data_IF_185664792038
#
_entry.id   IF_185664792038
#
_cell.length_a   1.000
_cell.length_b   1.000
_cell.length_c   1.000
_cell.angle_alpha   90.00
_cell.angle_beta   90.00
_cell.angle_gamma   90.00
#
_symmetry.space_group_name_H-M   'P 1'
#
loop_
_entity.id
_entity.type
_entity.pdbx_description
1 polymer ?
#
# COMPACT_ATOMS: atom_id res chain seq x y z
N UNK A 1 30.42 -11.68 30.74
CA UNK A 1 29.20 -11.51 29.54
C UNK A 1 30.40 -11.68 28.79
N UNK A 2 29.43 -12.93 28.16
CA UNK A 2 30.20 -13.40 26.65
C UNK A 2 28.70 -12.52 26.02
N UNK A 3 29.80 -11.49 24.65
CA UNK A 3 29.29 -11.01 23.67
C UNK A 3 28.73 -11.97 22.77
N UNK A 4 27.82 -12.05 22.32
CA UNK A 4 26.89 -12.98 21.45
C UNK A 4 27.93 -11.76 19.49
N UNK A 5 28.32 -13.34 19.10
CA UNK A 5 29.15 -12.69 17.52
C UNK A 5 28.00 -12.40 16.47
N UNK A 6 28.50 -11.54 15.73
CA UNK A 6 27.38 -11.14 14.84
C UNK A 6 27.83 -12.13 13.66
N UNK A 7 26.52 -12.86 13.08
CA UNK A 7 26.78 -13.76 12.27
C UNK A 7 26.92 -13.24 10.88
N UNK A 8 28.20 -13.65 10.04
CA UNK A 8 28.73 -13.12 9.12
C UNK A 8 27.66 -13.80 7.99
N UNK A 9 27.01 -12.94 6.93
CA UNK A 9 26.36 -13.33 5.80
C UNK A 9 25.58 -14.48 6.03
N UNK A 10 24.51 -15.02 6.28
CA UNK A 10 23.21 -15.85 5.98
C UNK A 10 22.78 -15.45 4.27
N UNK A 11 23.09 -15.94 3.61
CA UNK A 11 22.26 -16.11 2.29
C UNK A 11 21.53 -16.65 2.57
N UNK A 12 20.09 -15.63 1.76
CA UNK A 12 19.13 -16.07 1.88
C UNK A 12 18.74 -16.43 0.59
N UNK A 13 18.61 -17.82 0.52
CA UNK A 13 17.79 -18.72 0.25
C UNK A 13 16.68 -19.25 0.76
N UNK A 14 15.25 -19.04 0.69
CA UNK A 14 14.04 -19.38 1.26
C UNK A 14 13.55 -19.35 2.79
N UNK A 15 14.21 -18.16 3.19
CA UNK A 15 13.50 -17.76 4.30
C UNK A 15 12.50 -17.05 4.69
N UNK A 16 11.43 -16.68 3.74
CA UNK A 16 10.72 -16.01 3.40
C UNK A 16 9.22 -16.79 3.74
N UNK A 17 8.29 -16.70 4.73
CA UNK A 17 7.26 -17.55 5.44
C UNK A 17 6.02 -16.81 3.94
N UNK A 18 5.10 -17.34 3.99
CA UNK A 18 4.25 -17.08 3.29
C UNK A 18 2.74 -16.71 3.93
N UNK A 19 1.72 -15.88 3.44
CA UNK A 19 0.43 -15.81 4.09
C UNK A 19 -0.61 -15.60 3.15
N UNK A 20 -2.17 -15.91 3.96
CA UNK A 20 -3.23 -15.44 3.27
C UNK A 20 -3.83 -14.40 3.94
N UNK A 21 -4.52 -13.57 3.77
CA UNK A 21 -4.97 -12.46 3.98
C UNK A 21 -6.27 -12.01 3.74
N UNK A 22 -7.25 -11.84 4.18
CA UNK A 22 -8.50 -10.61 3.71
C UNK A 22 -8.76 -9.56 4.78
N UNK A 23 -8.76 -8.57 3.93
CA UNK A 23 -8.93 -7.04 4.60
C UNK A 23 -10.68 -7.00 4.34
N UNK A 24 -11.46 -6.90 4.93
CA UNK A 24 -12.72 -5.98 4.60
C UNK A 24 -13.51 -4.76 5.63
N UNK A 25 -14.17 -4.49 5.01
CA UNK A 25 -14.34 -2.76 4.85
C UNK A 25 -15.53 -2.40 5.40
N UNK A 26 -16.30 -1.89 6.37
CA UNK A 26 -17.74 -1.80 5.88
C UNK A 26 -18.16 0.08 6.66
N UNK A 27 -19.20 0.09 6.16
CA UNK A 27 -19.12 1.71 6.29
C UNK A 27 -20.55 2.23 6.89
N UNK A 28 -20.67 3.01 7.93
CA UNK A 28 -22.20 3.50 8.23
C UNK A 28 -22.32 4.87 7.33
N UNK A 29 -23.65 4.54 6.93
CA UNK A 29 -24.40 5.37 5.61
C UNK A 29 -23.27 5.83 4.17
N UNK A 30 -24.09 6.16 3.37
CA UNK A 30 -24.16 6.35 2.30
C UNK A 30 -22.60 7.58 2.16
N UNK A 31 -21.68 6.69 1.42
CA UNK A 31 -20.13 7.31 1.02
C UNK A 31 -20.27 8.34 -0.10
N UNK A 32 -19.70 8.82 -0.24
CA UNK A 32 -19.49 9.55 -1.70
C UNK A 32 -18.64 8.69 -2.91
N UNK A 33 -18.95 7.88 -3.50
CA UNK A 33 -18.18 6.77 -4.22
C UNK A 33 -17.84 5.68 -3.76
N UNK A 34 -17.97 5.28 -2.47
CA UNK A 34 -17.39 4.04 -1.66
C UNK A 34 -18.48 3.13 -1.74
N UNK A 35 -18.28 2.02 -1.95
CA UNK A 35 -19.61 1.05 -1.81
C UNK A 35 -19.39 0.82 -0.14
N UNK A 36 -20.96 0.71 0.34
CA UNK A 36 -21.01 0.10 1.86
C UNK A 36 -20.20 -0.78 2.50
N UNK A 37 -19.60 -1.79 1.65
CA UNK A 37 -18.90 -2.94 1.78
C UNK A 37 -17.94 -3.26 0.79
N UNK A 38 -16.09 -3.22 1.06
CA UNK A 38 -15.33 -3.65 0.52
C UNK A 38 -14.53 -5.14 0.69
N UNK A 39 -14.34 -6.30 -0.09
CA UNK A 39 -13.52 -7.22 0.67
C UNK A 39 -12.14 -7.21 -0.39
N UNK A 40 -10.93 -7.72 0.46
CA UNK A 40 -9.84 -8.02 -0.66
C UNK A 40 -9.02 -9.18 0.05
N UNK A 41 -8.71 -9.69 -0.97
CA UNK A 41 -8.02 -11.05 -0.38
C UNK A 41 -6.46 -10.75 -1.03
N UNK A 42 -5.35 -11.15 -0.31
CA UNK A 42 -3.81 -11.81 -0.74
C UNK A 42 -3.55 -12.64 -0.51
N UNK A 43 -2.12 -12.88 -1.13
CA UNK A 43 -1.43 -13.82 -1.11
C UNK A 43 -0.47 -13.02 -0.87
N UNK A 44 0.83 -13.25 0.56
CA UNK A 44 1.63 -12.21 0.83
C UNK A 44 1.16 -10.59 0.28
N UNK A 45 1.98 -9.74 -0.15
CA UNK A 45 1.18 -9.47 -0.57
C UNK A 45 0.71 -8.87 -2.32
N UNK A 46 0.10 -9.79 -2.45
CA UNK A 46 -0.72 -10.02 -3.98
C UNK A 46 -1.96 -9.91 -3.66
N UNK A 47 -2.81 -8.84 -4.74
CA UNK A 47 -3.96 -9.49 -4.43
C UNK A 47 -4.53 -10.53 -5.13
N UNK A 48 -5.32 -10.92 -5.07
CA UNK A 48 -5.45 -11.69 -5.25
C UNK A 48 -7.68 -12.46 -5.85
N UNK A 49 -7.94 -11.74 -4.58
CA UNK A 49 -9.57 -11.51 -5.01
C UNK A 49 -9.91 -10.03 -4.20
N UNK A 50 -11.39 -9.63 -5.30
CA UNK A 50 -12.00 -8.51 -4.92
C UNK A 50 -12.92 -8.95 -4.59
N UNK A 51 -13.86 -8.06 -3.89
CA UNK A 51 -15.30 -7.92 -3.26
C UNK A 51 -16.10 -6.55 -3.46
N UNK A 52 -16.91 -6.35 -4.02
CA UNK A 52 -17.35 -4.86 -3.80
C UNK A 52 -18.55 -5.09 -3.71
N UNK A 53 -19.91 -4.36 -2.82
CA UNK A 53 -21.28 -4.68 -2.21
C UNK A 53 -22.11 -3.89 -3.86
N UNK A 54 -21.32 -2.76 -4.39
CA UNK A 54 -22.58 -2.27 -5.59
C UNK A 54 -22.64 -3.88 -6.66
N UNK A 55 -20.96 -4.55 -7.14
CA UNK A 55 -21.47 -5.56 -7.73
C UNK A 55 -21.97 -6.81 -7.42
N UNK A 56 -22.13 -7.03 -6.19
CA UNK A 56 -21.66 -8.00 -5.01
C UNK A 56 -21.57 -9.46 -5.65
N UNK A 57 -20.00 -8.82 -6.52
CA UNK A 57 -19.62 -9.97 -7.12
C UNK A 57 -17.82 -10.36 -6.52
N UNK A 58 -17.53 -11.67 -6.14
CA UNK A 58 -15.79 -11.20 -6.06
C UNK A 58 -15.34 -12.03 -7.92
N UNK A 59 -14.03 -11.05 -7.92
CA UNK A 59 -13.39 -10.95 -9.00
C UNK A 59 -12.31 -11.00 -8.82
N UNK A 60 -11.86 -12.36 -9.57
CA UNK A 60 -9.76 -12.17 -9.70
C UNK A 60 -9.23 -11.30 -9.63
N UNK A 61 -8.41 -10.94 -8.98
CA UNK A 61 -7.24 -9.76 -9.41
C UNK A 61 -5.90 -10.31 -9.89
N UNK A 62 -5.64 -11.84 -10.48
CA UNK A 62 -4.84 -11.75 -10.96
C UNK A 62 -5.18 -13.18 -12.15
N UNK A 63 -4.39 -13.50 -13.08
CA UNK A 63 -4.64 -14.48 -14.05
C UNK A 63 -4.55 -15.71 -13.46
N UNK A 64 -3.54 -16.14 -13.04
CA UNK A 64 -3.33 -17.62 -12.49
C UNK A 64 -4.70 -18.18 -11.30
N UNK A 65 -5.33 -16.80 -10.79
CA UNK A 65 -6.56 -17.21 -9.88
C UNK A 65 -7.44 -18.37 -10.86
N UNK A 66 -7.72 -18.27 -12.11
CA UNK A 66 -8.70 -18.94 -12.82
C UNK A 66 -8.23 -20.53 -13.14
N UNK A 67 -7.23 -20.75 -12.35
CA UNK A 67 -6.91 -22.02 -11.76
C UNK A 67 -8.13 -22.67 -10.89
N UNK A 68 -8.24 -21.73 -9.98
CA UNK A 68 -9.33 -22.19 -8.86
C UNK A 68 -10.16 -22.26 -9.29
N UNK A 69 -11.25 -22.04 -10.46
CA UNK A 69 -12.38 -21.98 -10.85
C UNK A 69 -12.10 -23.46 -11.87
N UNK A 70 -10.95 -24.08 -12.73
CA UNK A 70 -10.99 -25.03 -12.75
C UNK A 70 -10.75 -26.06 -12.36
N UNK A 71 -10.21 -25.77 -10.50
CA UNK A 71 -10.22 -27.25 -9.60
C UNK A 71 -11.48 -27.26 -9.24
N UNK A 72 -12.18 -26.37 -9.22
CA UNK A 72 -13.61 -25.93 -8.30
C UNK A 72 -14.26 -25.01 -9.26
N UNK A 73 -15.29 -25.60 -10.05
CA UNK A 73 -16.45 -24.27 -11.10
C UNK A 73 -17.43 -23.61 -9.32
N UNK A 74 -17.31 -24.30 -8.78
CA UNK A 74 -18.48 -23.03 -7.91
C UNK A 74 -17.24 -22.41 -6.99
N UNK A 75 -16.23 -22.09 -6.88
CA UNK A 75 -15.05 -21.32 -6.30
C UNK A 75 -15.74 -19.91 -5.97
N UNK A 76 -15.97 -18.78 -7.09
CA UNK A 76 -16.71 -18.19 -7.38
C UNK A 76 -17.95 -17.78 -6.83
N UNK A 77 -18.64 -18.00 -7.07
CA UNK A 77 -19.82 -18.40 -6.27
C UNK A 77 -19.98 -18.89 -4.81
N UNK A 78 -19.06 -19.77 -4.11
CA UNK A 78 -18.93 -19.99 -2.74
C UNK A 78 -18.35 -18.43 -2.70
N UNK A 79 -17.24 -18.19 -2.75
CA UNK A 79 -16.50 -16.82 -2.53
C UNK A 79 -17.29 -15.39 -2.24
N UNK A 80 -18.24 -15.29 -3.28
CA UNK A 80 -19.45 -14.55 -3.59
C UNK A 80 -20.61 -14.28 -1.99
N UNK A 81 -20.70 -15.77 -1.58
CA UNK A 81 -21.65 -16.02 -0.82
C UNK A 81 -21.15 -15.60 0.13
N UNK A 82 -19.98 -15.98 0.57
CA UNK A 82 -19.09 -15.65 1.92
C UNK A 82 -19.02 -14.20 2.09
N UNK A 83 -18.81 -13.86 1.00
CA UNK A 83 -18.53 -12.19 1.16
C UNK A 83 -20.19 -11.25 1.27
N UNK A 84 -20.88 -11.75 0.98
CA UNK A 84 -22.46 -11.53 1.23
C UNK A 84 -22.76 -11.37 2.57
N UNK A 85 -22.34 -12.82 3.10
CA UNK A 85 -22.89 -13.23 4.65
C UNK A 85 -22.05 -12.45 5.18
N UNK A 86 -20.90 -11.91 4.77
CA UNK A 86 -20.00 -10.70 5.82
C UNK A 86 -20.41 -9.48 5.49
N UNK A 87 -21.20 -9.05 4.47
CA UNK A 87 -21.52 -8.09 3.86
C UNK A 87 -22.64 -7.45 5.56
N UNK A 88 -23.53 -8.50 5.01
CA UNK A 88 -24.98 -8.45 5.99
C UNK A 88 -24.36 -8.62 7.54
N UNK A 89 -23.52 -8.98 8.27
CA UNK A 89 -23.07 -8.69 9.54
C UNK A 89 -22.66 -7.50 9.88
N UNK A 90 -21.66 -7.08 8.75
CA UNK A 90 -21.15 -5.57 8.82
C UNK A 90 -22.01 -4.97 9.08
N UNK A 91 -22.87 -4.68 7.89
CA UNK A 91 -24.06 -3.61 8.29
C UNK A 91 -25.08 -3.70 9.58
N UNK A 92 -25.35 -5.24 10.47
CA UNK A 92 -26.10 -5.42 11.40
C UNK A 92 -25.05 -4.93 12.51
N UNK A 93 -23.29 -5.12 12.24
CA UNK A 93 -22.70 -4.57 13.25
C UNK A 93 -21.97 -3.21 13.36
N UNK A 94 -22.24 -2.49 12.47
CA UNK A 94 -21.93 -1.10 12.35
C UNK A 94 -23.60 -0.13 13.50
N UNK A 95 -24.55 -1.00 12.92
CA UNK A 95 -25.57 -0.80 13.68
C UNK A 95 -25.71 -0.08 15.17
N UNK A 96 -25.03 -1.82 15.50
CA UNK A 96 -24.88 -2.34 17.05
C UNK A 96 -23.90 -1.27 17.64
N UNK A 97 -23.04 -0.84 16.83
CA UNK A 97 -21.77 -0.24 17.57
C UNK A 97 -21.83 1.16 17.61
N UNK A 98 -22.52 1.58 16.58
CA UNK A 98 -22.90 2.80 16.70
C UNK A 98 -24.59 3.23 17.75
N UNK A 99 -25.24 2.55 17.61
CA UNK A 99 -25.93 2.45 19.48
C UNK A 99 -25.21 2.28 20.64
N UNK A 100 -24.12 1.39 20.70
CA UNK A 100 -23.42 0.82 22.03
C UNK A 100 -22.11 2.21 22.63
N UNK A 101 -22.12 2.62 21.31
CA UNK A 101 -21.33 3.81 21.59
C UNK A 101 -21.49 5.71 21.34
N UNK A 102 -23.14 5.15 21.61
CA UNK A 102 -24.12 6.44 21.64
C UNK A 102 -23.88 7.83 20.40
N UNK A 103 -23.54 6.80 19.29
CA UNK A 103 -22.96 7.86 17.84
C UNK A 103 -24.04 7.90 17.05
N UNK A 104 -25.24 8.55 17.21
CA UNK A 104 -26.32 8.85 16.11
C UNK A 104 -25.79 9.11 14.68
N UNK A 105 -24.78 9.78 15.08
CA UNK A 105 -24.52 10.59 13.66
C UNK A 105 -22.86 10.86 13.38
N UNK A 106 -22.79 10.78 11.73
CA UNK A 106 -21.51 10.51 11.50
C UNK A 106 -20.99 9.35 10.78
N UNK A 107 -19.86 9.30 9.95
CA UNK A 107 -19.39 8.33 8.97
C UNK A 107 -18.06 7.36 10.04
N UNK A 108 -18.73 5.95 10.42
CA UNK A 108 -18.17 5.17 10.84
C UNK A 108 -17.69 3.95 10.34
N UNK A 109 -16.23 3.27 10.47
CA UNK A 109 -16.34 2.31 9.74
C UNK A 109 -15.63 1.00 10.34
N UNK A 110 -16.33 -0.58 10.36
CA UNK A 110 -15.52 -1.53 10.86
C UNK A 110 -14.73 -1.92 9.82
N UNK A 111 -13.48 -2.54 10.43
CA UNK A 111 -12.49 -3.39 9.40
C UNK A 111 -12.30 -4.91 10.08
N UNK A 112 -12.08 -5.90 9.12
CA UNK A 112 -11.56 -6.48 9.66
C UNK A 112 -10.44 -7.80 9.06
N UNK A 113 -9.72 -7.83 9.18
CA UNK A 113 -8.19 -8.15 8.96
C UNK A 113 -8.03 -9.87 9.87
N UNK A 114 -8.36 -10.99 8.45
CA UNK A 114 -8.12 -12.10 9.42
C UNK A 114 -7.21 -12.99 8.03
N UNK A 115 -6.73 -14.23 8.76
CA UNK A 115 -5.94 -15.32 7.43
C UNK A 115 -4.73 -15.57 8.21
N UNK A 116 -3.86 -16.35 7.53
CA UNK A 116 -2.93 -17.28 8.10
C UNK A 116 -1.86 -17.11 8.19
N UNK A 117 -0.68 -17.57 8.00
CA UNK A 117 0.75 -17.83 7.51
C UNK A 117 1.23 -18.65 8.40
N UNK A 118 1.87 -19.67 6.95
CA UNK A 118 3.36 -20.48 6.97
C UNK A 118 4.42 -20.33 7.23
N UNK A 119 5.20 -20.56 7.73
CA UNK A 119 6.26 -20.06 7.69
C UNK A 119 7.21 -21.44 7.69
N UNK A 120 8.71 -21.15 7.12
CA UNK A 120 9.95 -22.21 6.20
C UNK A 120 9.77 -23.37 7.42
N UNK A 121 9.69 -23.30 8.66
CA UNK A 121 9.99 -24.22 9.57
C UNK A 121 8.99 -24.85 9.75
N UNK A 122 7.77 -24.69 9.05
CA UNK A 122 6.04 -25.30 8.96
C UNK A 122 4.98 -24.62 10.19
N UNK A 123 5.78 -23.51 11.01
CA UNK A 123 4.97 -23.40 11.66
C UNK A 123 3.71 -22.38 11.25
N UNK A 124 2.55 -22.79 12.17
CA UNK A 124 1.28 -22.32 11.57
C UNK A 124 0.62 -20.62 12.54
N UNK A 125 0.79 -20.18 11.57
CA UNK A 125 -0.40 -18.83 12.59
C UNK A 125 -1.11 -18.34 12.22
N UNK A 126 -2.17 -18.00 13.08
CA UNK A 126 -3.27 -17.51 12.49
C UNK A 126 -4.00 -16.03 13.22
N UNK A 127 -5.06 -15.35 12.79
CA UNK A 127 -5.19 -14.13 12.86
C UNK A 127 -6.44 -13.56 12.55
N UNK A 128 -7.02 -13.08 13.29
CA UNK A 128 -8.86 -12.51 13.50
C UNK A 128 -8.76 -11.55 14.12
N UNK A 129 -8.72 -10.34 13.70
CA UNK A 129 -9.23 -8.93 14.24
C UNK A 129 -9.87 -7.57 13.89
N UNK A 130 -10.74 -7.20 14.58
CA UNK A 130 -11.34 -6.35 14.01
C UNK A 130 -10.89 -4.72 14.13
N UNK A 131 -11.07 -3.45 13.62
CA UNK A 131 -10.78 -2.48 14.14
C UNK A 131 -11.92 -1.61 13.89
N UNK A 132 -12.27 -0.59 14.23
CA UNK A 132 -13.66 0.35 14.43
C UNK A 132 -12.75 1.80 14.77
N UNK A 133 -13.53 2.37 13.92
CA UNK A 133 -13.27 3.89 13.24
C UNK A 133 -11.00 3.83 13.78
N UNK A 134 -10.53 3.13 12.74
CA UNK A 134 -9.19 3.45 12.98
C UNK A 134 -8.60 2.52 14.01
N UNK A 135 -8.95 2.11 15.10
CA UNK A 135 -8.50 1.84 16.26
C UNK A 135 -9.03 0.20 16.12
N UNK A 136 -7.97 -0.15 16.98
CA UNK A 136 -8.59 -1.78 17.48
C UNK A 136 -9.53 -1.92 17.84
N UNK A 137 -10.67 -3.01 17.84
CA UNK A 137 -11.72 -2.96 18.92
C UNK A 137 -11.73 -4.28 18.86
N UNK A 138 -11.54 -5.71 18.60
CA UNK A 138 -11.83 -7.19 19.11
C UNK A 138 -10.74 -7.85 18.28
N UNK A 139 -9.69 -8.58 18.95
CA UNK A 139 -9.38 -10.00 18.32
C UNK A 139 -9.23 -11.23 19.35
N UNK A 140 -9.61 -12.12 18.21
CA UNK A 140 -9.39 -13.31 19.10
C UNK A 140 -8.25 -14.42 19.12
N UNK A 141 -8.11 -14.77 20.10
CA UNK A 141 -7.38 -15.94 20.33
C UNK A 141 -7.31 -17.23 20.60
N UNK A 142 -6.93 -17.48 19.31
CA UNK A 142 -7.11 -19.63 19.16
C UNK A 142 -6.42 -20.25 19.64
N UNK A 143 -5.65 -20.10 20.39
CA UNK A 143 -5.57 -21.18 21.62
C UNK A 143 -6.03 -21.28 22.87
N UNK A 144 -6.55 -20.34 22.98
CA UNK A 144 -7.56 -20.40 24.49
C UNK A 144 -9.22 -20.24 24.14
N UNK A 145 -9.58 -19.78 22.86
CA UNK A 145 -10.51 -19.71 22.21
C UNK A 145 -11.48 -18.41 23.09
N UNK A 146 -10.79 -17.32 23.72
CA UNK A 146 -11.57 -16.17 24.10
C UNK A 146 -11.27 -14.92 23.19
N UNK A 147 -12.11 -13.85 23.29
CA UNK A 147 -11.75 -12.17 23.00
C UNK A 147 -10.95 -11.38 23.36
N UNK A 148 -10.27 -10.69 22.98
CA UNK A 148 -9.64 -9.76 23.76
C UNK A 148 -10.30 -8.02 22.78
N UNK A 149 -10.82 -7.80 23.88
CA UNK A 149 -11.53 -6.58 23.22
C UNK A 149 -10.47 -5.25 24.03
N UNK A 150 -10.80 -4.41 22.80
CA UNK A 150 -9.83 -2.79 23.21
C UNK A 150 -10.39 -2.11 24.44
N UNK A 151 -11.66 -1.60 24.27
CA UNK A 151 -12.49 -0.83 25.34
C UNK A 151 -13.51 -1.41 25.95
N UNK A 152 -14.18 -0.48 26.75
CA UNK A 152 -15.38 -0.89 27.40
C UNK A 152 -16.58 -0.95 26.97
N UNK A 153 -16.13 -0.61 25.64
CA UNK A 153 -18.00 -0.50 24.59
C UNK A 153 -17.09 -2.45 24.59
N UNK A 154 -16.16 -2.19 23.80
CA UNK A 154 -16.08 -3.51 22.93
C UNK A 154 -16.19 -4.50 24.12
N UNK A 155 -16.33 -4.39 25.03
CA UNK A 155 -16.47 -5.81 26.37
C UNK A 155 -17.98 -6.45 25.90
N UNK A 156 -19.06 -5.17 25.45
CA UNK A 156 -20.07 -6.19 25.29
C UNK A 156 -20.37 -6.76 24.08
N UNK A 157 -20.13 -6.71 22.74
CA UNK A 157 -19.82 -7.50 21.69
C UNK A 157 -18.57 -8.36 22.37
N UNK A 158 -17.66 -8.30 22.84
CA UNK A 158 -16.87 -9.39 23.32
C UNK A 158 -17.86 -10.98 24.15
N UNK A 159 -18.63 -10.25 25.16
CA UNK A 159 -19.45 -11.24 25.84
C UNK A 159 -20.44 -11.65 24.89
N UNK A 160 -20.89 -11.47 23.89
CA UNK A 160 -22.08 -11.80 22.82
C UNK A 160 -21.25 -12.88 22.44
N UNK A 161 -20.17 -12.60 21.65
CA UNK A 161 -19.35 -13.39 20.86
C UNK A 161 -18.73 -14.61 21.79
N UNK A 162 -18.58 -14.41 22.87
CA UNK A 162 -17.51 -15.34 23.74
C UNK A 162 -18.60 -16.67 24.24
N UNK A 163 -20.31 -16.47 23.98
CA UNK A 163 -20.75 -17.21 24.49
C UNK A 163 -20.93 -18.20 23.40
N UNK A 164 -20.49 -18.01 22.14
CA UNK A 164 -21.05 -19.02 20.63
C UNK A 164 -20.09 -19.57 20.84
N UNK A 165 -19.74 -21.17 21.37
CA UNK A 165 -18.72 -21.68 21.41
C UNK A 165 -18.64 -21.90 20.17
N UNK A 166 -19.16 -22.98 18.98
CA UNK A 166 -19.32 -23.48 17.51
C UNK A 166 -18.50 -21.87 16.85
N UNK A 167 -19.18 -21.37 17.08
CA UNK A 167 -18.70 -20.35 16.64
C UNK A 167 -16.76 -19.83 16.27
N UNK A 168 -16.43 -20.04 17.73
CA UNK A 168 -14.88 -19.98 18.44
C UNK A 168 -14.30 -21.02 17.54
N UNK A 169 -15.08 -22.18 17.84
CA UNK A 169 -14.09 -23.52 17.45
C UNK A 169 -14.10 -23.78 15.86
N UNK A 170 -15.09 -23.34 15.67
CA UNK A 170 -14.96 -22.70 13.21
C UNK A 170 -13.37 -21.75 12.99
N UNK A 171 -13.74 -20.62 13.81
CA UNK A 171 -12.70 -19.50 13.67
C UNK A 171 -11.55 -20.39 14.09
N UNK A 172 -11.02 -21.23 15.04
CA UNK A 172 -10.07 -22.01 15.31
C UNK A 172 -9.12 -22.91 14.06
N UNK A 173 -10.65 -23.58 13.73
CA UNK A 173 -10.01 -25.09 12.77
C UNK A 173 -10.33 -24.24 11.39
N UNK A 174 -10.90 -23.21 10.65
CA UNK A 174 -10.83 -22.09 9.88
C UNK A 174 -8.88 -21.69 9.72
N UNK A 175 -8.70 -20.97 10.85
CA UNK A 175 -7.15 -20.43 10.99
C UNK A 175 -6.33 -21.17 11.04
N UNK A 176 -6.14 -22.68 11.81
CA UNK A 176 -5.19 -23.50 11.93
C UNK A 176 -5.56 -24.70 10.19
N UNK A 177 -6.57 -24.86 9.78
CA UNK A 177 -6.52 -26.08 8.41
C UNK A 177 -7.07 -25.51 7.68
N UNK A 178 -8.22 -24.74 7.48
CA UNK A 178 -8.65 -24.25 6.04
C UNK A 178 -8.02 -23.31 5.49
N UNK A 179 -7.16 -22.35 5.97
CA UNK A 179 -6.64 -21.41 5.64
C UNK A 179 -5.27 -21.45 5.38
N UNK A 180 -4.59 -22.17 5.63
CA UNK A 180 -3.01 -23.17 5.48
C UNK A 180 -3.23 -24.07 3.91
N UNK A 181 -4.64 -24.88 4.17
CA UNK A 181 -4.68 -25.33 2.88
C UNK A 181 -5.09 -24.71 1.58
N UNK A 182 -5.60 -23.51 1.67
CA UNK A 182 -6.37 -22.56 0.97
C UNK A 182 -4.67 -21.78 0.31
N UNK A 183 -4.16 -21.79 1.42
CA UNK A 183 -2.82 -20.83 1.13
C UNK A 183 -1.43 -21.85 0.14
N UNK A 184 -1.72 -22.86 0.39
CA UNK A 184 -0.63 -24.01 -0.07
C UNK A 184 -1.27 -24.16 -1.64
N UNK A 185 -2.74 -24.34 -2.03
CA UNK A 185 -3.27 -24.35 -3.06
C UNK A 185 -3.02 -22.82 -3.80
N UNK A 186 -3.19 -22.19 -3.38
CA UNK A 186 -2.84 -20.49 -4.14
C UNK A 186 -1.13 -20.24 -4.43
N UNK A 187 -0.54 -20.97 -3.47
CA UNK A 187 0.31 -20.81 -3.73
C UNK A 187 1.27 -21.80 -4.96
N UNK A 188 0.78 -23.34 -5.67
CA UNK A 188 0.46 -24.20 -6.29
C UNK A 188 -0.26 -23.47 -7.18
N UNK A 189 -0.72 -22.78 -7.51
CA UNK A 189 -1.85 -21.72 -8.52
C UNK A 189 -0.68 -20.80 -9.21
N UNK A 190 -0.08 -19.54 -7.98
CA UNK A 190 1.06 -18.62 -8.39
C UNK A 190 2.33 -19.09 -8.42
N UNK A 191 2.72 -20.63 -8.45
CA UNK A 191 4.16 -20.50 -8.47
C UNK A 191 4.85 -19.35 -9.07
N UNK A 192 4.75 -19.52 -10.45
CA UNK A 192 5.76 -18.85 -11.50
C UNK A 192 5.78 -17.27 -11.02
N UNK A 193 4.73 -16.70 -10.39
CA UNK A 193 4.27 -15.53 -9.98
C UNK A 193 4.61 -14.92 -8.69
N UNK A 194 4.19 -16.09 -7.87
CA UNK A 194 4.45 -15.85 -6.52
C UNK A 194 6.32 -15.91 -6.20
N UNK A 195 6.32 -17.35 -6.78
CA UNK A 195 8.16 -17.23 -6.57
C UNK A 195 9.71 -16.13 -7.25
N UNK A 196 8.60 -15.68 -8.07
CA UNK A 196 9.35 -14.82 -8.94
C UNK A 196 10.29 -13.74 -8.63
N UNK A 197 11.46 -13.13 -8.89
CA UNK A 197 12.77 -12.53 -8.03
C UNK A 197 12.63 -11.60 -9.48
N UNK A 198 12.94 -10.42 -8.96
CA UNK A 198 13.08 -8.95 -9.83
C UNK A 198 14.10 -8.41 -9.12
N UNK A 199 15.25 -7.80 -9.99
CA UNK A 199 15.86 -7.32 -9.13
C UNK A 199 16.30 -5.37 -9.27
N UNK A 200 16.76 -4.94 -8.45
CA UNK A 200 15.82 -3.44 -8.22
C UNK A 200 17.21 -2.60 -9.14
N UNK A 201 16.56 -1.80 -9.86
CA UNK A 201 17.42 -1.05 -10.81
C UNK A 201 18.08 0.51 -9.58
N UNK A 202 18.74 0.71 -9.36
CA UNK A 202 19.30 1.47 -8.72
C UNK A 202 19.52 2.13 -9.04
N UNK A 203 19.57 4.15 -8.87
CA UNK A 203 19.76 5.26 -9.51
C UNK A 203 19.98 6.48 -8.23
N UNK A 204 21.36 7.23 -8.21
CA UNK A 204 21.21 7.78 -7.44
C UNK A 204 21.43 9.16 -8.19
N UNK A 205 20.72 10.38 -7.58
CA UNK A 205 20.52 11.58 -8.32
C UNK A 205 21.15 12.70 -6.99
N UNK A 206 21.12 13.66 -7.71
CA UNK A 206 21.65 15.13 -6.68
C UNK A 206 20.70 16.06 -6.86
N UNK A 207 20.37 16.66 -5.74
CA UNK A 207 19.22 17.85 -6.30
C UNK A 207 20.05 18.95 -5.08
N UNK A 208 20.56 20.12 -5.45
CA UNK A 208 20.60 21.23 -4.99
C UNK A 208 19.90 21.64 -3.53
N UNK A 209 20.43 22.08 -2.49
CA UNK A 209 19.68 22.64 -1.69
C UNK A 209 19.77 24.08 -1.24
N UNK A 210 19.22 24.74 -0.23
CA UNK A 210 19.33 25.99 0.29
C UNK A 210 20.58 25.68 1.22
N UNK A 211 21.56 27.37 1.56
CA UNK A 211 22.74 26.83 1.94
C UNK A 211 23.86 26.39 1.45
N UNK A 212 24.17 26.11 0.43
CA UNK A 212 25.28 24.97 0.08
C UNK A 212 25.18 23.83 0.09
N UNK A 213 23.83 23.10 0.87
CA UNK A 213 24.02 21.76 0.75
C UNK A 213 23.31 21.03 -0.51
N UNK A 214 23.65 19.70 -0.63
CA UNK A 214 23.00 19.07 -1.91
C UNK A 214 22.39 17.76 -0.67
N UNK A 215 21.12 17.19 -1.50
CA UNK A 215 20.32 16.13 -1.59
C UNK A 215 20.77 15.13 -2.28
N UNK A 216 21.22 13.79 -2.00
CA UNK A 216 21.59 12.88 -2.59
C UNK A 216 20.09 11.86 -2.56
N UNK A 217 19.89 11.75 -3.46
CA UNK A 217 18.37 10.71 -3.39
C UNK A 217 18.50 9.28 -4.38
N UNK A 218 18.84 8.26 -3.35
CA UNK A 218 18.68 7.01 -4.41
C UNK A 218 17.17 6.36 -4.25
N UNK A 219 16.87 5.77 -5.51
CA UNK A 219 16.15 5.61 -6.35
C UNK A 219 16.15 3.70 -6.51
N UNK A 220 15.25 3.13 -5.76
CA UNK A 220 15.65 2.03 -6.05
C UNK A 220 13.94 1.63 -6.27
N UNK A 221 13.87 0.66 -7.76
CA UNK A 221 12.96 0.84 -8.52
C UNK A 221 13.03 -0.64 -8.99
N UNK A 222 11.90 -1.18 -9.56
CA UNK A 222 11.25 -2.65 -10.10
C UNK A 222 11.80 -3.49 -9.35
N UNK A 223 11.61 -4.09 -8.07
CA UNK A 223 12.36 -5.01 -7.26
C UNK A 223 10.87 -5.89 -7.03
N UNK A 224 11.34 -7.27 -7.06
CA UNK A 224 10.25 -7.75 -5.86
C UNK A 224 10.77 -9.32 -5.59
N UNK A 225 10.76 -9.25 -4.45
CA UNK A 225 9.50 -9.22 -3.32
C UNK A 225 9.73 -8.13 -3.17
N UNK A 226 8.67 -7.83 -2.07
CA UNK A 226 8.53 -6.11 -1.21
C UNK A 226 9.78 -6.13 -0.12
N UNK A 227 10.19 -7.14 0.68
CA UNK A 227 11.50 -7.18 1.62
C UNK A 227 12.37 -6.47 1.05
N UNK A 228 12.93 -5.68 1.47
CA UNK A 228 14.38 -5.00 0.76
C UNK A 228 15.21 -4.14 2.10
N UNK A 229 16.38 -4.40 2.12
CA UNK A 229 17.05 -3.73 2.91
C UNK A 229 17.41 -2.49 2.03
N UNK A 230 17.96 -1.41 2.38
CA UNK A 230 18.48 -0.56 1.48
C UNK A 230 18.49 1.21 2.59
N UNK A 231 20.05 0.86 2.68
CA UNK A 231 20.68 1.93 3.75
C UNK A 231 21.79 3.12 2.39
N UNK A 232 22.03 3.92 3.46
CA UNK A 232 23.01 5.44 2.95
C UNK A 232 24.05 4.43 3.64
N UNK A 233 25.37 4.92 2.83
CA UNK A 233 26.61 4.17 3.56
C UNK A 233 27.97 5.26 3.05
N UNK A 234 28.18 5.34 4.69
CA UNK A 234 29.39 6.68 4.46
C UNK A 234 30.80 5.83 4.55
N UNK A 235 31.58 5.88 4.30
CA UNK A 235 32.80 5.13 4.44
C UNK A 235 32.89 3.97 4.73
N UNK A 236 32.19 2.88 4.82
CA UNK A 236 32.06 1.56 4.63
C UNK A 236 31.06 1.70 6.13
N UNK A 237 30.16 2.39 6.71
CA UNK A 237 29.29 2.61 7.45
C UNK A 237 28.17 3.12 7.86
N UNK A 238 27.20 2.34 7.97
CA UNK A 238 25.56 2.68 7.85
C UNK A 238 25.44 4.08 8.11
N UNK A 239 24.93 4.87 7.71
CA UNK A 239 24.56 6.63 7.83
C UNK A 239 23.05 6.53 7.83
N UNK A 240 22.71 7.27 9.18
CA UNK A 240 21.38 7.14 9.43
C UNK A 240 20.91 9.05 10.01
N UNK A 241 22.21 9.38 10.27
CA UNK A 241 21.63 10.94 10.66
C UNK A 241 21.18 11.94 9.42
N UNK A 242 20.20 12.18 9.31
CA UNK A 242 19.72 13.20 8.10
C UNK A 242 19.19 12.27 7.03
N UNK A 243 19.04 10.78 7.33
CA UNK A 243 18.62 10.10 6.03
C UNK A 243 17.26 9.73 6.14
N UNK A 244 16.70 10.49 5.37
CA UNK A 244 14.74 10.13 4.96
C UNK A 244 14.75 8.86 3.85
N UNK A 245 14.16 7.98 4.76
CA UNK A 245 13.71 6.61 4.29
C UNK A 245 12.14 6.62 3.70
N UNK A 246 11.81 6.61 2.65
CA UNK A 246 10.76 6.11 2.69
C UNK A 246 10.56 5.40 2.36
N UNK A 247 8.70 5.14 2.53
CA UNK A 247 8.09 3.86 2.35
C UNK A 247 7.88 2.58 1.10
N UNK A 248 8.34 1.47 1.15
CA UNK A 248 8.08 0.99 -0.08
C UNK A 248 7.00 1.08 -0.45
N UNK A 249 6.68 1.03 -1.67
CA UNK A 249 5.37 1.59 -2.49
C UNK A 249 4.95 0.09 -3.60
N UNK A 250 3.88 -0.11 -4.05
CA UNK A 250 3.89 -0.83 -4.92
C UNK A 250 3.46 -0.16 -6.59
N UNK A 251 4.10 -0.23 -7.55
CA UNK A 251 3.83 0.18 -8.86
C UNK A 251 2.66 -0.52 -9.57
N UNK A 252 2.59 -0.40 -10.56
CA UNK A 252 1.22 -1.20 -11.59
C UNK A 252 1.33 -2.24 -12.10
N UNK A 253 2.82 -2.78 -12.12
CA UNK A 253 3.27 -3.42 -12.50
C UNK A 253 3.38 -4.99 -11.69
N UNK A 254 2.84 -4.38 -10.23
CA UNK A 254 3.30 -5.81 -9.17
C UNK A 254 4.84 -5.81 -8.93
N UNK A 255 5.38 -4.43 -9.49
CA UNK A 255 6.65 -4.34 -7.94
C UNK A 255 6.78 -3.34 -7.54
N UNK A 256 8.03 -3.18 -6.72
CA UNK A 256 7.95 -2.01 -5.88
C UNK A 256 8.89 -1.16 -5.88
N UNK A 257 8.77 0.04 -5.17
CA UNK A 257 9.92 1.20 -5.42
C UNK A 257 10.19 1.55 -4.00
N UNK A 258 11.49 2.25 -3.83
CA UNK A 258 12.01 2.87 -2.28
C UNK A 258 12.53 3.88 -2.90
N UNK A 259 12.56 5.03 -2.16
CA UNK A 259 13.31 6.35 -2.08
C UNK A 259 13.90 6.27 -0.89
N UNK A 260 15.44 6.58 -0.84
CA UNK A 260 16.31 6.64 0.48
C UNK A 260 16.90 8.76 -0.18
N UNK A 261 16.97 9.75 0.95
CA UNK A 261 17.41 10.77 0.73
C UNK A 261 18.19 11.11 1.70
N UNK A 262 19.45 11.67 1.52
CA UNK A 262 20.23 12.24 2.56
C UNK A 262 20.84 13.49 2.47
N UNK A 263 20.76 14.61 3.27
CA UNK A 263 21.41 15.81 3.43
C UNK A 263 23.08 15.64 3.01
N UNK A 264 23.55 16.36 2.20
CA UNK A 264 25.22 16.25 2.76
C UNK A 264 25.75 17.34 2.35
N UNK A 265 27.19 17.93 2.62
CA UNK A 265 28.28 18.59 1.58
C UNK A 265 28.87 18.04 0.76
N UNK A 266 28.58 18.94 -0.50
CA UNK A 266 29.07 18.14 -1.96
C UNK A 266 30.39 18.09 -1.33
N UNK A 267 31.14 18.10 -0.70
CA UNK A 267 32.85 18.07 -0.55
C UNK A 267 32.57 16.65 0.00
N UNK A 268 31.54 15.98 0.68
CA UNK A 268 31.76 14.59 1.07
C UNK A 268 31.33 13.84 0.06
N UNK A 269 30.70 14.09 -0.78
CA UNK A 269 29.79 13.55 -2.11
C UNK A 269 30.57 11.88 -2.23
N UNK A 270 31.77 11.96 -2.68
CA UNK A 270 32.60 10.71 -2.87
C UNK A 270 32.54 9.70 -2.31
N UNK A 271 32.15 10.02 -0.51
CA UNK A 271 32.05 8.86 0.80
C UNK A 271 30.98 8.40 0.59
N UNK A 272 29.77 8.49 0.17
CA UNK A 272 28.44 8.49 0.10
C UNK A 272 28.45 6.86 -0.75
N UNK A 273 27.53 5.81 -0.45
CA UNK A 273 27.09 5.37 -1.48
C UNK A 273 25.73 4.47 -1.01
N UNK A 274 24.80 4.15 -1.81
CA UNK A 274 23.79 3.77 -1.70
C UNK A 274 23.49 2.20 -1.71
N UNK A 275 23.19 1.74 -0.50
CA UNK A 275 23.36 0.22 -0.35
C UNK A 275 22.06 -0.55 -0.10
N UNK A 276 22.21 -1.42 -1.10
CA UNK A 276 21.05 -2.58 -1.41
C UNK A 276 21.24 -3.47 -1.17
N UNK A 277 20.69 -4.44 -0.38
CA UNK A 277 20.84 -5.85 0.30
C UNK A 277 18.98 -6.51 -1.36
N UNK A 278 19.25 -7.51 -1.47
CA UNK A 278 17.78 -7.79 -1.86
C UNK A 278 17.72 -9.41 -2.23
N UNK A 279 16.85 -10.17 -2.15
CA UNK A 279 16.26 -11.61 -2.24
C UNK A 279 16.74 -11.87 -3.69
N UNK A 280 16.61 -11.32 -4.18
CA UNK A 280 16.68 -11.25 -5.97
C UNK A 280 18.69 -11.23 -6.53
N UNK A 281 19.02 -10.32 -5.75
CA UNK A 281 20.80 -10.27 -5.31
C UNK A 281 21.80 -10.77 -5.31
N UNK A 282 22.74 -11.87 -5.95
CA UNK A 282 23.86 -12.34 -5.47
C UNK A 282 24.43 -11.89 -4.45
N UNK A 283 25.13 -10.62 -5.11
CA UNK A 283 25.69 -9.45 -4.36
C UNK A 283 25.09 -8.17 -3.85
N UNK A 284 24.83 -7.98 -2.57
CA UNK A 284 24.98 -6.12 -2.66
C UNK A 284 25.15 -5.51 -3.91
N UNK A 285 24.17 -4.32 -3.87
CA UNK A 285 24.35 -3.29 -4.67
C UNK A 285 25.28 -2.04 -3.96
N UNK A 286 26.10 -1.82 -4.71
CA UNK A 286 26.62 -0.36 -4.12
C UNK A 286 26.56 0.93 -4.83
N UNK A 287 25.66 1.64 -4.83
CA UNK A 287 25.70 3.03 -5.97
C UNK A 287 26.08 4.16 -5.56
N UNK A 288 27.03 4.58 -5.88
CA UNK A 288 27.71 5.86 -5.80
C UNK A 288 26.84 7.03 -6.84
N UNK A 289 26.87 8.60 -6.18
CA UNK A 289 26.37 9.09 -7.89
C UNK A 289 27.49 9.54 -8.57
N UNK A 290 26.94 9.47 -10.01
CA UNK A 290 27.79 9.90 -10.99
C UNK A 290 27.25 10.61 -12.12
N UNK A 291 27.78 11.70 -12.49
CA UNK A 291 27.57 12.48 -13.53
C UNK A 291 27.00 11.82 -14.56
N UNK A 292 25.70 12.27 -15.10
CA UNK A 292 25.45 11.27 -16.60
C UNK A 292 26.09 12.34 -17.53
N UNK A 293 26.87 11.55 -18.45
CA UNK A 293 27.07 12.16 -19.53
C UNK A 293 26.71 12.92 -20.48
N UNK A 294 26.52 14.07 -20.18
CA UNK A 294 26.09 15.54 -20.99
C UNK A 294 26.52 15.23 -22.39
N UNK A 295 25.21 15.37 -22.93
CA UNK A 295 24.86 15.67 -24.42
C UNK A 295 25.92 17.54 -24.60
N UNK A 296 27.07 17.24 -25.31
CA UNK A 296 27.47 18.58 -25.36
C UNK A 296 26.57 19.82 -26.07
N UNK A 297 25.95 20.49 -25.30
CA UNK A 297 25.78 21.87 -25.43
C UNK A 297 26.97 22.99 -26.00
N UNK A 298 26.53 22.80 -27.42
CA UNK A 298 27.45 23.51 -28.41
C UNK A 298 27.05 25.22 -27.90
N UNK A 299 27.35 25.84 -27.08
CA UNK A 299 27.88 27.07 -27.39
C UNK A 299 27.97 27.51 -28.77
N UNK A 300 27.08 28.47 -29.62
CA UNK A 300 27.68 28.77 -30.62
C UNK A 300 26.58 30.82 -30.70
N UNK A 301 27.30 31.58 -29.73
CA UNK A 301 26.94 32.68 -29.55
C UNK A 301 27.26 33.29 -31.42
N UNK A 302 26.49 34.19 -31.45
CA UNK A 302 26.47 35.67 -32.51
C UNK A 302 26.33 35.34 -33.90
N UNK A 303 25.70 35.82 -34.42
CA UNK A 303 25.19 35.93 -36.33
C UNK A 303 23.81 36.84 -36.50
N UNK A 304 23.58 37.81 -36.81
CA UNK A 304 22.28 38.82 -36.70
C UNK A 304 22.10 38.42 -38.38
N UNK A 305 21.01 38.87 -38.30
CA UNK A 305 20.03 39.45 -39.87
C UNK A 305 18.81 39.62 -39.39
N UNK A 306 18.37 40.18 -40.05
CA UNK A 306 16.59 41.09 -39.55
C UNK A 306 15.92 40.76 -41.08
N UNK A 307 14.88 40.39 -41.06
CA UNK A 307 13.60 40.98 -42.24
C UNK A 307 12.44 40.28 -42.19
N UNK A 308 11.36 41.11 -42.62
CA UNK A 308 10.19 41.52 -42.04
C UNK A 308 9.46 40.40 -43.37
N UNK A 309 7.70 40.34 -42.99
CA UNK A 309 6.74 40.19 -43.61
C UNK A 309 6.23 38.65 -43.05
N UNK A 310 4.63 38.43 -42.60
CA UNK A 310 4.00 39.16 -43.09
C UNK A 310 3.18 37.82 -43.69
N UNK A 311 1.96 38.27 -43.51
CA UNK A 311 0.35 37.01 -44.13
C UNK A 311 -0.30 36.54 -42.91
N UNK A 312 -0.90 37.24 -42.11
CA UNK A 312 -2.22 35.97 -42.14
C UNK A 312 -3.17 36.26 -43.08
N UNK A 313 -4.38 34.79 -43.61
CA UNK A 313 -5.72 35.38 -43.93
C UNK A 313 -6.22 34.18 -42.78
N UNK A 314 -7.77 35.32 -42.98
CA UNK A 314 -9.00 35.66 -41.92
C UNK A 314 -9.82 34.13 -41.83
N UNK A 315 -10.32 34.33 -41.14
CA UNK A 315 -12.13 33.70 -40.71
C UNK A 315 -13.11 33.74 -41.95
N UNK A 316 -14.24 32.46 -41.80
CA UNK A 316 -15.39 32.54 -41.60
C UNK A 316 -16.35 31.40 -41.35
N UNK A 317 -16.68 31.08 -39.92
CA UNK A 317 -18.13 31.24 -40.09
C UNK A 317 -19.16 30.17 -40.13
N UNK A 318 -20.01 29.62 -39.45
CA UNK A 318 -20.64 29.92 -38.65
C UNK A 318 -21.35 28.42 -37.93
N UNK A 319 -22.08 28.20 -36.65
CA UNK A 319 -22.98 28.91 -35.92
C UNK A 319 -22.96 28.21 -34.71
N UNK A 320 -23.78 29.18 -33.36
CA UNK A 320 -24.18 28.45 -32.35
C UNK A 320 -25.70 28.13 -32.34
N UNK A 321 -25.81 26.57 -31.56
CA UNK A 321 -26.86 27.12 -30.13
C UNK A 321 -27.08 25.66 -29.83
N UNK A 322 -27.21 25.54 -28.67
CA UNK A 322 -27.82 26.40 -27.39
C UNK A 322 -27.77 26.24 -25.72
N UNK A 323 -27.28 27.62 -24.88
CA UNK A 323 -27.53 27.02 -23.63
C UNK A 323 -28.04 25.93 -22.97
N UNK A 324 -27.71 25.66 -21.78
CA UNK A 324 -28.19 26.80 -20.61
C UNK A 324 -27.14 26.34 -19.48
N UNK A 325 -27.13 27.39 -18.23
CA UNK A 325 -26.41 27.74 -17.37
C UNK A 325 -27.11 26.84 -15.94
N UNK A 326 -26.17 27.07 -14.66
CA UNK A 326 -26.57 27.09 -13.65
C UNK A 326 -25.22 26.34 -12.27
N UNK A 327 -24.64 26.94 -11.96
CA UNK A 327 -23.62 26.85 -10.97
C UNK A 327 -24.40 27.98 -9.77
N UNK A 328 -24.44 27.68 -8.47
CA UNK A 328 -24.02 28.59 -7.48
C UNK A 328 -22.84 27.78 -6.50
N UNK A 329 -21.49 27.71 -6.65
CA UNK A 329 -21.20 28.52 -5.30
C UNK A 329 -21.37 27.84 -4.06
N UNK A 330 -20.36 27.17 -2.88
CA UNK A 330 -20.29 26.89 -1.52
C UNK A 330 -19.50 26.78 -1.25
N UNK A 331 -18.86 28.27 -0.46
CA UNK A 331 -17.69 28.35 -0.13
C UNK A 331 -16.74 27.30 1.02
N UNK A 332 -16.13 26.86 1.53
CA UNK A 332 -15.84 25.93 2.67
C UNK A 332 -15.47 26.47 4.09
N UNK A 333 -16.07 26.03 4.92
CA UNK A 333 -16.17 26.33 6.08
C UNK A 333 -15.17 25.05 7.25
N UNK A 334 -14.30 26.36 7.43
CA UNK A 334 -12.49 25.26 8.07
C UNK A 334 -13.28 25.09 9.53
N UNK A 335 -13.13 23.71 10.22
CA UNK A 335 -12.82 23.16 11.25
C UNK A 335 -11.78 23.14 11.71
N UNK A 336 -11.23 23.02 12.07
CA UNK A 336 -9.87 22.81 13.49
C UNK A 336 -10.19 21.98 13.79
N UNK A 337 -9.11 20.76 13.59
CA UNK A 337 -9.22 19.90 14.26
C UNK A 337 -8.32 18.53 14.05
N UNK A 338 -6.65 18.49 14.48
CA UNK A 338 -6.03 17.73 14.57
C UNK A 338 -6.18 16.34 14.21
N UNK A 339 -5.47 15.38 13.39
CA UNK A 339 -5.85 14.26 13.74
C UNK A 339 -5.50 13.93 11.62
N UNK A 340 -3.94 13.40 11.65
CA UNK A 340 -3.57 12.68 10.54
C UNK A 340 -4.94 11.80 9.87
N UNK A 341 -5.58 11.94 8.56
CA UNK A 341 -6.68 10.89 7.77
C UNK A 341 -5.38 10.88 6.72
N UNK A 342 -5.15 9.64 6.27
CA UNK A 342 -4.24 8.86 4.95
C UNK A 342 -5.58 9.01 4.27
N UNK A 343 -6.13 9.26 2.94
CA UNK A 343 -6.27 9.35 1.64
C UNK A 343 -5.73 8.21 1.02
N UNK A 344 -6.14 6.89 0.89
CA UNK A 344 -5.82 6.17 -0.55
C UNK A 344 -6.48 6.66 -1.61
N UNK A 345 -5.81 7.24 -2.53
CA UNK A 345 -6.91 7.87 -3.77
C UNK A 345 -6.17 6.92 -4.55
N UNK A 346 -7.22 6.01 -5.10
CA UNK A 346 -6.82 5.15 -6.71
C UNK A 346 -6.89 6.11 -7.98
N UNK A 347 -5.99 6.59 -8.25
CA UNK A 347 -5.59 7.49 -9.81
C UNK A 347 -5.95 6.55 -10.59
N UNK A 348 -7.19 6.47 -11.80
CA UNK A 348 -7.03 6.51 -12.82
C UNK A 348 -6.32 7.37 -13.88
N UNK A 349 -5.32 7.48 -14.62
CA UNK A 349 -5.37 7.85 -15.50
C UNK A 349 -4.67 9.73 -16.03
N UNK A 350 -3.57 9.78 -15.54
CA UNK A 350 -2.46 10.93 -16.29
C UNK A 350 -3.45 12.17 -16.14
N UNK A 351 -2.42 12.83 -15.00
CA UNK A 351 -2.15 14.64 -15.68
C UNK A 351 -1.39 14.84 -14.26
N UNK A 352 0.02 15.84 -14.70
CA UNK A 352 1.01 16.40 -13.87
C UNK A 352 0.38 16.92 -13.00
N UNK A 353 1.34 16.98 -11.80
CA UNK A 353 1.07 17.66 -11.07
C UNK A 353 2.42 18.93 -10.90
N UNK A 354 2.21 19.94 -10.76
CA UNK A 354 3.10 21.27 -10.69
C UNK A 354 2.63 22.08 -9.31
N UNK A 355 3.19 21.82 -8.58
CA UNK A 355 2.97 22.22 -6.89
C UNK A 355 3.73 23.69 -7.41
N UNK A 356 3.32 24.75 -6.95
CA UNK A 356 3.67 26.15 -6.77
C UNK A 356 3.57 26.37 -4.54
N UNK A 357 4.46 26.59 -4.34
CA UNK A 357 4.76 27.30 -3.23
C UNK A 357 4.60 28.55 -2.95
N UNK A 358 3.74 29.13 -2.32
CA UNK A 358 3.47 29.89 -1.59
C UNK A 358 3.85 29.89 -0.05
N UNK A 359 5.28 30.12 0.08
CA UNK A 359 4.94 30.95 1.61
C UNK A 359 4.27 32.23 1.90
N UNK A 360 3.37 31.84 3.10
CA UNK A 360 2.78 32.98 4.10
C UNK A 360 3.95 33.21 5.46
N UNK A 361 4.44 34.56 5.34
CA UNK A 361 5.48 34.69 6.28
C UNK A 361 3.74 35.05 7.47
N UNK A 362 4.45 34.89 8.80
CA UNK A 362 3.97 35.64 10.07
C UNK A 362 3.56 36.85 10.18
N UNK A 363 2.89 37.26 10.72
CA UNK A 363 2.45 38.25 11.67
C UNK A 363 1.21 38.25 12.80
#
# INVERSE_FOLDING_TARGET
MKLCPRPLSVSFLGCSSHSLRYLCTGVSGPSQGLPPFIAGGYVDHQPIVKYDSETEKSVPQVSWMLKAEKDNAQYWEKSTQEFLKLDMKFSQYLLDLQDQYNQSKGFHTLQLMYGCELSPDGRKEGYYRYGYDGRDFLSFEKETLTWTAADREAQVMKRKWEAELAKKQYRKAYLEEECIEWLQRYLDYGNETLLRTEAPVVKVTRKADYDGLETLVCQVHGFYPKEIEANWVKDGEVWQEGTLRGLVAPNSDGTYYLLLHVQINPEEREHFRCHVEHDSLEKPLDVAWEEEPGERQTDRQQGKGWALGGGFPPNSSLQQQHSLDGDPQLDPVCVSGDKHIIFIIPVKSYAYIITWLTTIGNK
#
